data_IF_553009089378
#
_entry.id   IF_553009089378
#
_cell.length_a   1.000
_cell.length_b   1.000
_cell.length_c   1.000
_cell.angle_alpha   90.00
_cell.angle_beta   90.00
_cell.angle_gamma   90.00
#
_symmetry.space_group_name_H-M   'P 1'
#
loop_
_entity.id
_entity.type
_entity.pdbx_description
1 polymer ?
#
# COMPACT_ATOMS: atom_id res chain seq x y z
N UNK A 1 -59.80 1.48 -48.70
CA UNK A 1 -58.56 1.04 -49.87
C UNK A 1 -56.90 1.58 -49.48
N UNK A 2 -55.98 0.31 -49.10
CA UNK A 2 -54.54 0.77 -49.07
C UNK A 2 -54.21 2.24 -49.45
N UNK A 3 -53.00 2.66 -48.73
CA UNK A 3 -51.71 1.82 -48.24
C UNK A 3 -50.94 2.84 -47.25
N UNK A 4 -51.16 1.29 -45.80
CA UNK A 4 -49.84 2.20 -44.78
C UNK A 4 -48.85 0.90 -45.70
N UNK A 5 -47.75 1.83 -46.12
CA UNK A 5 -46.41 1.09 -46.44
C UNK A 5 -45.28 1.98 -46.48
N UNK A 6 -45.14 3.03 -45.49
CA UNK A 6 -43.61 3.31 -45.34
C UNK A 6 -43.07 3.73 -44.04
N UNK A 7 -43.98 4.11 -43.07
CA UNK A 7 -43.26 4.45 -41.95
C UNK A 7 -42.51 3.50 -41.24
N UNK A 8 -43.20 2.41 -41.15
CA UNK A 8 -43.08 1.12 -40.93
C UNK A 8 -41.51 0.48 -41.42
N UNK A 9 -41.32 0.28 -42.45
CA UNK A 9 -40.24 0.16 -43.29
C UNK A 9 -39.16 0.77 -43.09
N UNK A 10 -38.96 2.47 -42.70
CA UNK A 10 -38.23 3.28 -42.14
C UNK A 10 -37.53 2.84 -40.66
N UNK A 11 -38.54 2.16 -40.04
CA UNK A 11 -37.91 1.54 -38.68
C UNK A 11 -37.51 1.00 -38.23
N UNK A 12 -37.20 -0.62 -39.39
CA UNK A 12 -36.59 -2.09 -39.31
C UNK A 12 -35.29 -1.64 -40.14
N UNK A 13 -35.46 -0.74 -41.02
CA UNK A 13 -33.88 -0.49 -41.62
C UNK A 13 -33.05 0.15 -40.34
N UNK A 14 -33.25 1.03 -39.77
CA UNK A 14 -32.75 1.82 -38.45
C UNK A 14 -32.60 1.02 -37.60
N UNK A 15 -33.49 0.03 -37.10
CA UNK A 15 -32.93 -1.42 -35.93
C UNK A 15 -31.81 -2.42 -36.63
N UNK A 16 -31.79 -2.56 -37.78
CA UNK A 16 -30.64 -3.46 -38.36
C UNK A 16 -29.68 -2.78 -38.67
N UNK A 17 -29.37 -1.88 -39.49
CA UNK A 17 -28.69 -0.90 -38.93
C UNK A 17 -27.28 -0.61 -37.87
N UNK A 18 -28.36 -0.02 -36.61
CA UNK A 18 -27.49 -0.01 -35.51
C UNK A 18 -27.13 -1.77 -34.40
N UNK A 19 -27.87 -2.73 -35.67
CA UNK A 19 -27.35 -4.30 -34.76
C UNK A 19 -26.67 -4.66 -35.61
N UNK A 20 -26.01 -4.44 -36.40
CA UNK A 20 -24.69 -4.52 -37.60
C UNK A 20 -23.75 -3.69 -37.33
N UNK A 21 -23.69 -2.45 -36.77
CA UNK A 21 -22.53 -1.80 -35.80
C UNK A 21 -22.46 -2.29 -34.82
N UNK A 22 -23.04 -2.87 -34.17
CA UNK A 22 -22.49 -3.53 -32.18
C UNK A 22 -21.90 -4.75 -32.31
N UNK A 23 -21.80 -5.58 -33.39
CA UNK A 23 -21.12 -6.93 -33.46
C UNK A 23 -19.80 -6.76 -33.77
N UNK A 24 -18.90 -5.57 -33.86
CA UNK A 24 -17.11 -6.02 -33.82
C UNK A 24 -16.69 -5.02 -33.11
N UNK A 25 -17.09 -4.60 -31.92
CA UNK A 25 -16.06 -3.93 -30.60
C UNK A 25 -16.04 -5.56 -29.81
N UNK A 26 -17.05 -6.16 -29.67
CA UNK A 26 -16.70 -7.81 -28.88
C UNK A 26 -15.77 -8.73 -29.53
N UNK A 27 -15.71 -9.45 -30.50
CA UNK A 27 -14.74 -10.03 -31.46
C UNK A 27 -13.48 -9.51 -31.65
N UNK A 28 -13.54 -8.04 -31.48
CA UNK A 28 -12.32 -7.84 -31.66
C UNK A 28 -11.47 -7.36 -30.33
N UNK A 29 -11.92 -7.18 -28.99
CA UNK A 29 -11.68 -7.50 -27.31
C UNK A 29 -11.40 -8.48 -26.83
N UNK A 30 -12.06 -9.69 -27.35
CA UNK A 30 -11.46 -11.10 -27.23
C UNK A 30 -11.00 -12.08 -28.35
N UNK A 31 -10.27 -11.38 -29.27
CA UNK A 31 -9.10 -11.49 -29.63
C UNK A 31 -7.67 -11.09 -29.50
N UNK A 32 -7.90 -9.51 -28.92
CA UNK A 32 -6.96 -8.88 -28.34
C UNK A 32 -6.58 -9.90 -26.95
N UNK A 33 -7.20 -10.12 -26.92
CA UNK A 33 -7.25 -11.93 -24.93
C UNK A 33 -6.35 -12.66 -25.06
N UNK A 34 -7.10 -13.09 -26.21
CA UNK A 34 -6.16 -14.37 -26.79
C UNK A 34 -5.50 -14.30 -27.49
N UNK A 35 -4.76 -13.20 -28.25
CA UNK A 35 -3.39 -12.66 -28.42
C UNK A 35 -2.11 -12.38 -27.35
N UNK A 36 -3.06 -11.49 -26.57
CA UNK A 36 -2.14 -11.14 -25.00
C UNK A 36 -2.22 -12.81 -24.41
N UNK A 37 -2.90 -13.81 -24.20
CA UNK A 37 -2.59 -14.80 -22.85
C UNK A 37 -1.61 -15.92 -24.40
N UNK A 38 -1.68 -15.82 -25.36
CA UNK A 38 -0.71 -16.35 -25.85
C UNK A 38 0.38 -16.08 -26.11
N UNK A 39 0.82 -14.92 -26.22
CA UNK A 39 2.09 -14.01 -26.01
C UNK A 39 2.65 -14.17 -24.27
N UNK A 40 1.99 -14.33 -23.48
CA UNK A 40 2.55 -14.07 -22.44
C UNK A 40 2.69 -15.90 -22.01
N UNK A 41 2.47 -17.12 -22.30
CA UNK A 41 2.78 -17.99 -22.32
C UNK A 41 3.99 -18.87 -23.00
N UNK A 42 4.17 -17.68 -24.55
CA UNK A 42 5.47 -18.09 -25.03
C UNK A 42 6.54 -17.38 -24.50
N UNK A 43 6.08 -16.37 -23.88
CA UNK A 43 6.87 -15.60 -23.08
C UNK A 43 7.82 -16.65 -21.52
N UNK A 44 6.85 -17.04 -20.76
CA UNK A 44 6.86 -17.68 -19.60
C UNK A 44 7.58 -19.11 -20.38
N UNK A 45 7.38 -19.87 -21.60
CA UNK A 45 8.20 -21.14 -21.87
C UNK A 45 9.60 -20.57 -22.67
N UNK A 46 10.08 -19.50 -23.16
CA UNK A 46 11.47 -18.91 -23.13
C UNK A 46 12.57 -18.28 -21.81
N UNK A 47 11.65 -18.45 -20.86
CA UNK A 47 12.38 -18.08 -19.90
C UNK A 47 12.99 -19.38 -18.62
N UNK A 48 12.58 -20.53 -18.87
CA UNK A 48 13.31 -21.69 -18.22
C UNK A 48 14.56 -22.29 -19.05
N UNK A 49 15.78 -21.03 -19.38
CA UNK A 49 16.75 -21.03 -20.11
C UNK A 49 17.84 -20.30 -18.73
N UNK A 50 18.49 -20.72 -17.96
CA UNK A 50 19.48 -20.17 -17.04
C UNK A 50 19.58 -18.97 -17.28
N UNK A 51 19.39 -17.62 -16.11
CA UNK A 51 20.12 -17.04 -15.95
C UNK A 51 20.15 -16.71 -14.41
N UNK A 52 21.41 -16.75 -14.21
CA UNK A 52 22.10 -15.95 -12.53
C UNK A 52 21.58 -14.71 -12.57
N UNK A 53 20.52 -14.46 -11.88
CA UNK A 53 20.60 -12.42 -11.84
C UNK A 53 20.20 -12.77 -10.61
N UNK A 54 21.17 -12.78 -9.61
CA UNK A 54 21.49 -12.94 -8.10
C UNK A 54 21.65 -11.36 -7.75
N UNK A 55 20.46 -10.93 -8.15
CA UNK A 55 19.95 -9.67 -7.41
C UNK A 55 19.25 -9.96 -5.66
N UNK A 56 20.32 -9.73 -5.08
CA UNK A 56 19.46 -9.83 -3.71
C UNK A 56 18.58 -8.91 -3.28
N UNK A 57 17.20 -9.34 -3.56
CA UNK A 57 16.09 -8.74 -3.00
C UNK A 57 16.38 -7.90 -1.44
N UNK A 58 16.26 -6.90 -1.37
CA UNK A 58 16.97 -6.45 0.34
C UNK A 58 16.05 -7.22 1.08
N UNK A 59 14.89 -7.44 1.11
CA UNK A 59 13.78 -7.51 2.04
C UNK A 59 13.03 -8.55 0.76
N UNK A 60 12.70 -9.54 1.69
CA UNK A 60 11.43 -10.77 0.87
C UNK A 60 9.89 -9.70 1.30
N UNK A 61 9.50 -9.19 0.54
CA UNK A 61 7.96 -8.55 0.82
C UNK A 61 6.98 -9.67 0.47
N UNK A 62 7.08 -10.80 0.07
CA UNK A 62 6.32 -12.06 0.17
C UNK A 62 6.03 -12.54 0.90
N UNK A 63 6.97 -12.87 1.85
CA UNK A 63 7.40 -13.50 2.89
C UNK A 63 6.84 -12.64 4.30
N UNK A 64 6.87 -10.89 3.69
CA UNK A 64 5.93 -9.85 4.95
C UNK A 64 4.61 -10.17 4.86
N UNK A 65 4.47 -10.15 3.87
CA UNK A 65 2.79 -10.43 3.80
C UNK A 65 2.21 -11.69 4.03
N UNK A 66 2.80 -12.93 3.55
CA UNK A 66 2.46 -13.84 4.57
C UNK A 66 2.13 -14.18 5.71
N UNK A 67 3.48 -13.59 6.51
CA UNK A 67 3.85 -13.54 8.49
C UNK A 67 2.24 -12.45 8.69
N UNK A 68 2.01 -11.07 7.80
CA UNK A 68 1.15 -10.40 8.20
C UNK A 68 0.04 -10.94 8.33
N UNK A 69 -0.63 -11.76 7.31
CA UNK A 69 -1.87 -12.23 7.03
C UNK A 69 -2.12 -13.19 8.12
N UNK A 70 -0.70 -13.71 8.73
CA UNK A 70 -1.14 -15.25 9.80
C UNK A 70 -1.26 -14.17 11.20
N UNK A 71 -1.14 -13.29 11.14
CA UNK A 71 -1.07 -12.01 12.53
C UNK A 71 -2.39 -11.38 12.13
N UNK A 72 -3.14 -11.28 11.17
CA UNK A 72 -4.91 -10.16 10.94
C UNK A 72 -5.51 -11.85 11.64
N UNK A 73 -5.18 -12.72 11.17
CA UNK A 73 -6.19 -13.57 12.13
C UNK A 73 -7.19 -13.40 13.28
N UNK A 74 -5.79 -13.19 14.45
CA UNK A 74 -6.24 -13.02 15.35
C UNK A 74 -6.77 -11.33 15.78
N UNK A 75 -7.33 -10.62 14.49
CA UNK A 75 -7.44 -9.31 14.93
C UNK A 75 -8.27 -8.22 14.08
N UNK A 76 -9.61 -9.70 13.72
CA UNK A 76 -10.43 -9.57 12.76
C UNK A 76 -11.58 -8.05 13.00
N UNK A 77 -11.45 -7.84 14.44
CA UNK A 77 -12.98 -7.09 14.70
C UNK A 77 -12.33 -5.45 15.21
N UNK A 78 -11.11 -5.19 15.06
CA UNK A 78 -10.65 -3.67 15.48
C UNK A 78 -10.77 -2.21 15.30
N UNK A 79 -11.75 -1.73 15.55
CA UNK A 79 -12.33 -0.39 15.49
C UNK A 79 -11.41 0.77 14.51
N UNK A 80 -12.39 0.66 13.60
CA UNK A 80 -11.57 1.72 12.34
C UNK A 80 -11.58 3.70 13.04
N UNK A 81 -12.14 3.98 14.35
CA UNK A 81 -12.08 5.47 14.31
C UNK A 81 -10.39 5.98 14.68
N UNK A 82 -10.33 7.00 13.88
CA UNK A 82 -8.58 7.13 13.71
C UNK A 82 -8.00 6.13 13.08
N UNK A 83 -6.70 6.67 12.23
CA UNK A 83 -5.62 5.71 12.25
C UNK A 83 -4.21 6.35 12.88
N UNK A 84 -2.95 5.23 12.81
CA UNK A 84 -2.22 5.53 13.60
C UNK A 84 -1.43 5.95 12.58
N UNK A 85 -1.29 4.99 11.24
CA UNK A 85 -0.92 5.50 9.88
C UNK A 85 -1.42 6.36 9.10
N UNK A 86 -0.58 7.19 8.45
CA UNK A 86 -1.74 8.06 7.77
C UNK A 86 -2.13 7.13 6.39
N UNK A 87 -3.38 7.38 5.78
CA UNK A 87 -3.65 6.79 4.34
C UNK A 87 -3.09 6.82 3.30
N UNK A 88 -2.96 5.42 2.65
CA UNK A 88 -1.60 5.12 1.93
C UNK A 88 -1.85 6.40 0.37
N UNK A 89 -2.53 7.25 0.24
CA UNK A 89 -2.92 8.19 -0.32
C UNK A 89 -1.36 9.35 0.01
N UNK A 90 -1.89 10.07 1.32
CA UNK A 90 -0.93 10.92 1.64
C UNK A 90 0.31 10.56 1.94
N UNK A 91 0.53 9.02 2.37
CA UNK A 91 1.89 8.49 2.54
C UNK A 91 2.24 8.28 1.12
N UNK A 92 1.68 8.29 0.00
CA UNK A 92 2.77 8.13 -0.97
C UNK A 92 3.34 9.52 -1.73
N UNK A 93 3.02 10.79 -0.67
CA UNK A 93 3.83 11.62 -1.18
C UNK A 93 5.34 11.43 0.02
N UNK A 94 5.27 10.62 0.62
CA UNK A 94 6.15 10.65 1.75
C UNK A 94 7.40 9.93 0.87
N UNK A 95 6.44 8.68 0.40
CA UNK A 95 7.26 7.37 -0.61
C UNK A 95 8.34 7.95 -1.69
N UNK A 96 7.56 9.07 -2.52
CA UNK A 96 8.50 9.77 -3.58
C UNK A 96 9.69 10.26 -2.89
N UNK A 97 9.88 10.44 -1.82
CA UNK A 97 11.13 11.59 -1.51
C UNK A 97 12.33 10.32 -0.21
N UNK A 98 12.88 9.36 -0.80
CA UNK A 98 14.31 8.93 -0.23
C UNK A 98 14.49 9.30 1.80
N UNK A 99 14.86 10.59 1.85
CA UNK A 99 15.07 11.33 2.23
C UNK A 99 13.97 10.86 3.83
N UNK A 100 12.53 11.61 3.01
CA UNK A 100 11.58 11.83 4.35
C UNK A 100 11.04 10.28 4.63
N UNK A 101 10.60 9.40 3.64
CA UNK A 101 10.61 7.77 3.47
C UNK A 101 11.26 6.93 4.36
N UNK A 102 12.64 7.62 4.32
CA UNK A 102 13.52 6.78 5.02
C UNK A 102 13.64 6.92 6.47
N UNK A 103 13.42 8.40 7.27
CA UNK A 103 13.32 8.19 8.39
C UNK A 103 12.29 7.81 9.02
N UNK A 104 10.79 8.30 8.16
CA UNK A 104 9.08 7.81 8.30
C UNK A 104 9.43 6.14 8.68
N UNK A 105 9.72 5.55 7.70
CA UNK A 105 9.65 3.99 7.80
C UNK A 105 10.53 3.63 9.16
N UNK A 106 12.10 3.77 9.00
CA UNK A 106 12.27 3.49 10.72
C UNK A 106 11.64 3.77 11.74
N UNK A 107 10.58 4.69 11.46
CA UNK A 107 9.72 4.92 13.44
C UNK A 107 9.08 4.13 13.07
N UNK A 108 8.10 3.82 12.00
CA UNK A 108 7.26 2.49 11.65
C UNK A 108 7.27 1.53 12.08
N UNK A 109 8.82 1.33 11.76
CA UNK A 109 9.43 -0.18 12.32
C UNK A 109 9.83 -0.52 13.72
N UNK A 110 10.26 0.90 14.46
CA UNK A 110 10.15 0.74 15.54
C UNK A 110 9.42 0.50 16.29
N UNK A 111 8.50 1.12 16.18
CA UNK A 111 6.70 1.30 16.53
C UNK A 111 6.42 -0.18 16.77
N UNK A 112 6.51 -1.39 15.44
CA UNK A 112 5.58 -2.01 15.34
C UNK A 112 6.34 -3.32 15.99
N UNK A 113 7.57 -3.15 16.23
CA UNK A 113 9.10 -4.27 17.04
C UNK A 113 8.80 -3.84 18.32
N UNK A 114 8.22 -2.73 18.67
CA UNK A 114 7.60 -2.29 20.35
C UNK A 114 6.29 -3.08 20.36
N UNK A 115 5.25 -3.04 19.53
CA UNK A 115 4.17 -3.54 19.52
C UNK A 115 4.37 -4.86 19.83
N UNK A 116 4.80 -5.61 18.64
CA UNK A 116 5.15 -7.09 18.67
C UNK A 116 5.77 -7.62 20.15
N UNK A 117 6.36 -6.72 20.49
CA UNK A 117 7.25 -7.34 22.14
C UNK A 117 5.78 -7.16 23.31
N UNK A 118 4.82 -6.63 22.70
CA UNK A 118 3.74 -6.66 24.12
C UNK A 118 2.50 -7.59 24.00
N UNK A 119 2.48 -8.05 22.45
CA UNK A 119 1.61 -9.16 22.57
C UNK A 119 2.02 -10.53 23.28
N UNK A 120 1.24 -10.74 23.82
CA UNK A 120 1.32 -12.24 24.80
C UNK A 120 1.54 -13.78 23.31
N UNK A 121 1.48 -13.28 22.42
CA UNK A 121 1.90 -14.48 21.64
C UNK A 121 3.34 -13.71 21.32
N UNK A 122 4.13 -15.04 20.76
CA UNK A 122 5.46 -14.33 19.99
C UNK A 122 6.25 -14.88 18.50
N UNK A 123 5.87 -13.45 18.17
CA UNK A 123 6.32 -13.05 16.51
C UNK A 123 7.45 -12.78 16.17
N UNK A 124 8.50 -13.93 16.41
CA UNK A 124 10.01 -13.83 16.68
C UNK A 124 10.18 -13.03 14.59
N UNK A 125 9.12 -13.94 13.67
CA UNK A 125 10.05 -14.39 12.67
C UNK A 125 9.42 -12.81 11.71
N UNK A 126 8.10 -12.16 12.12
CA UNK A 126 7.62 -11.18 11.88
C UNK A 126 8.93 -9.74 12.03
N UNK A 127 9.23 -9.94 13.61
CA UNK A 127 10.30 -9.03 13.90
C UNK A 127 11.18 -9.43 13.71
N UNK A 128 12.07 -10.46 13.14
CA UNK A 128 12.86 -10.38 12.66
C UNK A 128 13.44 -9.97 10.72
N UNK A 129 11.73 -9.96 10.23
CA UNK A 129 11.93 -9.63 8.88
C UNK A 129 11.61 -7.94 9.44
N UNK A 130 11.28 -7.22 10.44
CA UNK A 130 10.72 -5.88 10.53
C UNK A 130 12.58 -5.75 10.36
N UNK A 131 13.67 -6.12 11.07
CA UNK A 131 14.69 -5.70 11.53
C UNK A 131 15.77 -6.24 10.28
N UNK A 132 15.48 -7.17 9.60
CA UNK A 132 16.00 -6.79 7.95
C UNK A 132 15.72 -5.62 7.33
N UNK A 133 14.23 -5.53 7.28
CA UNK A 133 13.75 -4.21 6.28
C UNK A 133 14.71 -3.06 6.74
N UNK A 134 14.50 -2.89 8.75
CA UNK A 134 15.50 -1.65 8.61
C UNK A 134 16.89 -1.85 8.80
N UNK A 135 17.63 -2.44 7.68
CA UNK A 135 18.92 -2.47 7.64
C UNK A 135 19.01 -1.78 6.26
N UNK A 136 17.56 -2.33 5.76
CA UNK A 136 17.52 -1.81 4.35
C UNK A 136 17.21 -0.45 3.71
N UNK A 137 16.92 0.12 4.85
CA UNK A 137 16.47 2.17 5.08
C UNK A 137 17.67 2.65 4.86
N UNK A 138 17.89 3.60 3.81
CA UNK A 138 18.63 4.31 3.40
C UNK A 138 19.31 5.31 4.45
N UNK A 139 20.71 6.00 4.48
CA UNK A 139 21.64 6.12 6.10
C UNK A 139 20.60 7.74 6.76
N UNK A 140 21.09 7.46 7.72
CA UNK A 140 19.81 8.64 8.85
C UNK A 140 20.48 9.55 9.18
N UNK A 141 21.47 9.87 8.63
CA UNK A 141 21.86 11.43 9.23
C UNK A 141 21.25 12.55 9.12
N UNK A 142 19.91 12.78 8.15
CA UNK A 142 19.20 13.73 8.24
C UNK A 142 17.92 13.64 8.91
N UNK A 143 17.98 12.12 9.59
CA UNK A 143 16.45 12.21 10.27
C UNK A 143 16.25 12.47 11.73
N UNK A 144 17.38 12.91 12.58
CA UNK A 144 17.16 13.28 13.72
C UNK A 144 16.83 14.92 14.08
N UNK A 145 16.96 15.32 12.64
CA UNK A 145 16.52 16.83 12.54
C UNK A 145 14.69 16.56 12.36
N UNK A 146 14.85 15.87 11.51
CA UNK A 146 13.26 15.88 11.29
C UNK A 146 12.27 14.95 12.40
N UNK A 147 13.25 14.50 13.21
CA UNK A 147 12.38 13.30 14.20
C UNK A 147 12.50 15.19 15.39
N UNK A 148 13.25 15.84 15.81
CA UNK A 148 13.06 17.06 16.75
C UNK A 148 12.28 18.21 16.12
N UNK A 149 11.86 18.47 14.94
CA UNK A 149 10.91 18.95 14.82
C UNK A 149 9.65 18.85 14.62
N UNK A 150 9.48 17.18 14.60
CA UNK A 150 8.26 16.64 15.06
C UNK A 150 7.87 16.38 16.34
N UNK A 151 8.98 16.37 16.83
CA UNK A 151 8.90 16.28 18.51
C UNK A 151 8.17 17.55 19.15
N UNK A 152 8.46 18.99 18.50
CA UNK A 152 8.59 20.11 19.22
C UNK A 152 7.38 20.72 18.81
N UNK A 153 6.06 19.61 17.94
CA UNK A 153 4.69 19.96 18.00
C UNK A 153 3.54 19.58 17.82
N UNK A 154 2.24 19.37 18.96
CA UNK A 154 1.01 18.74 19.25
C UNK A 154 0.55 18.48 18.03
N UNK A 155 0.25 17.17 17.74
CA UNK A 155 -1.10 16.82 17.11
C UNK A 155 -1.40 17.65 16.41
N UNK A 156 -1.85 18.49 15.05
CA UNK A 156 -3.09 18.81 14.79
C UNK A 156 -3.45 18.09 13.85
N UNK A 157 -4.62 17.44 14.13
CA UNK A 157 -5.00 16.52 13.16
C UNK A 157 -6.36 17.22 11.86
N UNK A 158 -6.26 18.28 12.56
CA UNK A 158 -7.65 18.81 12.51
C UNK A 158 -6.78 20.08 11.06
N UNK A 159 -5.90 20.13 10.61
CA UNK A 159 -5.51 21.03 9.34
C UNK A 159 -5.69 19.98 7.79
N UNK A 160 -5.99 18.67 7.84
CA UNK A 160 -5.19 17.39 7.10
C UNK A 160 -5.83 16.39 6.57
N UNK A 161 -7.13 16.51 6.63
CA UNK A 161 -8.31 16.01 6.00
C UNK A 161 -8.82 16.26 4.82
N UNK A 162 -8.38 17.22 4.48
CA UNK A 162 -8.59 17.98 2.80
C UNK A 162 -7.51 18.09 2.25
N UNK A 163 -6.96 16.96 0.93
CA UNK A 163 -6.53 17.03 0.16
C UNK A 163 -6.01 18.81 -0.60
N UNK A 164 -5.36 18.94 -0.27
CA UNK A 164 -3.98 19.18 -1.95
C UNK A 164 -2.58 19.84 -1.74
N UNK A 165 -2.09 20.47 -0.58
CA UNK A 165 -0.89 20.66 -0.57
C UNK A 165 0.15 20.07 0.91
N UNK A 166 0.21 19.01 1.61
CA UNK A 166 0.71 18.98 2.32
C UNK A 166 2.04 18.57 1.92
N UNK A 167 2.92 19.63 2.07
CA UNK A 167 4.32 18.97 1.71
C UNK A 167 4.83 17.72 2.16
N UNK A 168 5.61 16.96 1.44
CA UNK A 168 5.93 15.27 1.80
C UNK A 168 6.49 15.72 3.33
N UNK A 169 7.59 16.74 3.25
CA UNK A 169 8.04 17.15 4.88
C UNK A 169 6.79 17.21 6.27
N UNK A 170 5.94 17.75 5.90
CA UNK A 170 4.86 18.05 6.79
C UNK A 170 4.24 16.88 7.01
N UNK A 171 3.62 15.80 5.38
CA UNK A 171 3.31 14.43 6.18
C UNK A 171 4.49 13.54 6.78
N UNK A 172 5.46 13.61 6.85
CA UNK A 172 6.33 13.02 7.28
C UNK A 172 6.50 13.60 8.96
N UNK A 173 5.73 14.78 9.43
CA UNK A 173 5.95 15.12 10.72
C UNK A 173 5.20 14.90 11.08
N UNK A 174 4.03 14.92 10.09
CA UNK A 174 2.60 14.36 11.04
C UNK A 174 2.57 12.94 11.22
N UNK A 175 3.04 11.97 10.55
CA UNK A 175 3.38 10.77 10.60
C UNK A 175 4.00 10.36 11.52
N UNK A 176 5.28 11.03 12.26
CA UNK A 176 6.09 10.89 13.26
C UNK A 176 5.10 11.28 14.48
N UNK A 177 4.00 12.48 14.26
CA UNK A 177 3.75 12.88 15.80
C UNK A 177 2.44 11.63 15.80
N UNK A 178 1.93 11.00 15.14
CA UNK A 178 1.25 10.14 15.29
C UNK A 178 1.76 9.00 15.79
N UNK A 179 2.55 8.85 15.47
CA UNK A 179 3.23 7.39 16.08
C UNK A 179 3.91 7.83 17.55
N UNK A 180 4.34 8.45 17.41
CA UNK A 180 4.69 9.29 19.24
C UNK A 180 3.51 9.08 20.04
N UNK A 181 2.90 9.48 19.80
CA UNK A 181 1.35 9.65 20.19
C UNK A 181 0.87 8.10 20.66
N UNK A 182 0.69 7.29 19.70
CA UNK A 182 0.43 5.81 19.48
C UNK A 182 1.96 5.54 20.31
N UNK A 183 3.06 5.65 20.22
CA UNK A 183 3.95 5.07 20.85
C UNK A 183 3.93 5.24 22.72
N UNK A 184 3.38 6.50 22.66
CA UNK A 184 3.36 7.10 24.14
C UNK A 184 1.71 6.08 24.88
N UNK A 185 0.57 5.76 23.99
CA UNK A 185 -0.44 4.92 24.12
C UNK A 185 0.08 3.49 24.64
N UNK A 186 0.77 2.80 23.76
CA UNK A 186 1.26 1.47 23.84
C UNK A 186 2.35 1.16 25.16
N UNK A 187 3.01 2.64 25.09
CA UNK A 187 4.57 1.96 26.31
C UNK A 187 4.37 2.62 27.02
N UNK A 188 3.85 3.52 27.34
CA UNK A 188 3.83 3.93 29.10
C UNK A 188 2.71 3.82 29.73
N UNK A 189 1.42 4.14 28.93
CA UNK A 189 -0.04 3.72 29.04
C UNK A 189 -0.29 2.18 29.15
N UNK A 190 0.29 1.14 28.51
CA UNK A 190 -0.37 -0.35 28.02
C UNK A 190 -1.45 -0.20 27.84
N UNK A 191 -2.31 1.28 27.14
CA UNK A 191 -3.10 0.70 26.22
C UNK A 191 -3.66 -0.24 25.41
N UNK A 192 -4.27 -0.95 25.58
CA UNK A 192 -4.28 -2.87 25.08
C UNK A 192 -5.57 -2.06 23.55
N UNK A 193 -6.18 -0.79 23.57
CA UNK A 193 -7.08 -0.62 22.36
C UNK A 193 -6.48 -0.13 21.32
N UNK A 194 -4.81 0.39 22.12
CA UNK A 194 -4.13 1.36 20.49
C UNK A 194 -3.09 0.04 20.33
N UNK A 195 -2.62 -1.41 21.10
CA UNK A 195 -1.98 -2.34 20.59
C UNK A 195 -2.88 -2.77 19.62
N UNK A 196 -4.16 -2.97 19.98
CA UNK A 196 -5.03 -4.21 19.07
C UNK A 196 -5.03 -3.31 18.12
N UNK A 197 -5.15 -2.69 17.79
CA UNK A 197 -5.38 -1.49 16.72
C UNK A 197 -3.76 -1.44 15.73
N UNK A 198 -2.84 -1.22 16.34
CA UNK A 198 -1.98 -1.60 15.66
C UNK A 198 -1.57 -2.65 14.84
N UNK A 199 -2.05 -3.47 15.58
CA UNK A 199 -1.82 -5.09 15.13
C UNK A 199 -3.62 -5.05 13.77
N UNK A 200 -4.27 -4.63 13.94
CA UNK A 200 -5.03 -4.93 12.75
C UNK A 200 -4.82 -3.51 11.64
N UNK A 201 -3.59 -2.61 11.71
CA UNK A 201 -3.36 -1.98 10.37
C UNK A 201 -1.82 -2.49 10.03
N UNK A 202 -1.33 -3.52 10.54
CA UNK A 202 0.08 -4.23 10.05
C UNK A 202 -0.05 -4.40 8.21
N UNK A 203 -1.89 -5.06 8.01
CA UNK A 203 -2.25 -5.38 6.86
C UNK A 203 -1.44 -4.38 5.74
N UNK A 204 -1.74 -3.37 6.17
CA UNK A 204 -1.02 -2.09 4.85
C UNK A 204 0.20 -1.33 5.00
N UNK A 205 1.33 -2.26 5.95
CA UNK A 205 2.62 -2.44 6.08
C UNK A 205 3.72 -2.49 5.14
N UNK A 206 3.22 -3.27 4.02
CA UNK A 206 4.08 -3.49 2.59
C UNK A 206 3.65 -1.93 1.90
N UNK A 207 2.46 -1.34 1.95
CA UNK A 207 2.73 -0.03 1.13
C UNK A 207 3.28 0.96 1.85
N UNK A 208 3.52 0.99 2.75
CA UNK A 208 4.56 1.47 3.46
C UNK A 208 6.39 1.64 3.43
N UNK A 209 6.27 0.12 3.30
CA UNK A 209 7.93 -0.02 2.73
C UNK A 209 8.03 0.29 1.53
N UNK A 210 6.81 -0.11 0.86
CA UNK A 210 7.63 0.18 -0.98
C UNK A 210 7.79 1.53 -1.20
N UNK A 211 8.69 2.04 -1.34
CA UNK A 211 9.10 3.29 -1.72
C UNK A 211 10.55 3.61 -1.81
N UNK A 212 10.85 5.00 -2.18
CA UNK A 212 12.49 5.66 -2.38
C UNK A 212 13.81 5.72 -1.21
N UNK A 213 12.95 5.31 -0.16
CA UNK A 213 13.65 5.27 1.59
C UNK A 213 13.99 4.00 1.20
N UNK A 214 13.73 2.88 0.84
CA UNK A 214 14.29 1.47 0.95
C UNK A 214 15.66 0.92 -0.25
N UNK A 215 16.39 0.60 0.17
CA UNK A 215 17.62 0.30 -0.79
C UNK A 215 16.94 -0.93 -2.25
N UNK A 216 16.97 -0.61 -3.10
CA UNK A 216 16.41 -1.05 -4.28
C UNK A 216 17.39 -2.10 -4.65
N UNK A 217 17.29 -3.66 -4.75
CA UNK A 217 18.18 -4.69 -5.08
C UNK A 217 18.31 -4.57 -6.52
#
# INVERSE_FOLDING_TARGET
MSSLSSVVQFSLLLVLLLAVTGQDCATARVQREARSRARSRARSRARSGCMKDGVSHCVDLAKLQELIQEVQKDFTNTSHDGRILLKTVTFDKIKKHKKYHGCVLLKILDFYREVLQRQDRNYLDLGGLLDEVKKCVHPKKICEKLYQEAAGKPVNESKIEEDLELLSKDAAILQLQRLKAASKKVVELSERATLDKAMGELQGLEDYIQGRGLRRS
#
